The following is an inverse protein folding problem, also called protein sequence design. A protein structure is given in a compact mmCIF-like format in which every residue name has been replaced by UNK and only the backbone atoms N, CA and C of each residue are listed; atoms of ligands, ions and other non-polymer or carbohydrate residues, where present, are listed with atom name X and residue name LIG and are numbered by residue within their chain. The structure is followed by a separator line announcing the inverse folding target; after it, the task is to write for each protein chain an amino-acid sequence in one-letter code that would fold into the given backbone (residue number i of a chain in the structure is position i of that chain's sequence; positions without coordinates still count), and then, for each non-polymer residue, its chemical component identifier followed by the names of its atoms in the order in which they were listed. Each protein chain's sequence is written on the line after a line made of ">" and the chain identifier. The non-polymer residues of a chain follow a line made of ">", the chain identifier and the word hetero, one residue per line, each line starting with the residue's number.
data_IF_672534325625
#
_entry.id   IF_672534325625
#
_cell.length_a   1.000
_cell.length_b   1.000
_cell.length_c   1.000
_cell.angle_alpha   90.00
_cell.angle_beta   90.00
_cell.angle_gamma   90.00
#
_symmetry.space_group_name_H-M   'P 1'
#
loop_
_entity.id
_entity.type
_entity.pdbx_description
1 polymer ?
#
# COMPACT_ATOMS: atom_id res chain seq x y z
N UNK A 1 -2.34 5.88 0.52
CA UNK A 1 -2.01 5.95 -0.26
C UNK A 1 -0.96 5.67 -0.13
N UNK A 2 0.37 4.39 -0.74
CA UNK A 2 1.34 4.12 -1.04
C UNK A 2 2.53 4.96 -1.94
N UNK A 3 3.68 4.80 -2.24
CA UNK A 3 4.21 5.07 -3.19
C UNK A 3 4.11 3.56 -4.08
N UNK A 4 4.19 4.32 -5.42
CA UNK A 4 4.49 2.49 -6.51
C UNK A 4 5.55 2.98 -7.62
N UNK A 5 6.08 2.26 -8.30
CA UNK A 5 6.91 2.18 -9.08
C UNK A 5 8.16 1.50 -9.46
N UNK A 6 7.28 0.67 -10.72
CA UNK A 6 7.52 -0.95 -10.77
C UNK A 6 6.99 -1.10 -12.19
N UNK A 7 7.82 -1.31 -13.36
CA UNK A 7 7.26 -2.32 -14.52
C UNK A 7 6.73 -3.30 -14.81
N UNK A 8 7.22 -4.55 -13.71
CA UNK A 8 7.24 -5.46 -13.64
C UNK A 8 5.96 -6.29 -12.24
N UNK A 9 4.96 -5.26 -11.69
CA UNK A 9 4.62 -5.68 -10.70
C UNK A 9 3.16 -6.64 -11.03
N UNK A 10 3.06 -6.85 -11.90
CA UNK A 10 1.62 -7.56 -11.94
C UNK A 10 1.32 -8.65 -11.23
N UNK A 11 0.61 -9.00 -9.99
CA UNK A 11 0.56 -10.46 -9.92
C UNK A 11 -0.20 -11.41 -10.80
N UNK A 12 0.38 -12.23 -11.06
CA UNK A 12 -0.54 -13.20 -11.64
C UNK A 12 -0.07 -14.70 -11.52
N UNK A 13 -1.03 -15.57 -11.47
CA UNK A 13 -0.95 -16.88 -10.89
C UNK A 13 -2.64 -18.11 -11.19
N UNK A 14 -2.04 -19.12 -10.97
CA UNK A 14 -3.32 -19.84 -11.75
C UNK A 14 -4.44 -19.99 -10.82
N UNK A 15 -5.15 -20.83 -10.73
CA UNK A 15 -6.70 -20.44 -9.96
C UNK A 15 -6.13 -21.43 -8.42
N UNK A 16 -5.61 -22.47 -8.69
CA UNK A 16 -5.07 -23.43 -7.47
C UNK A 16 -4.49 -22.96 -6.89
N UNK A 17 -3.62 -21.67 -7.26
CA UNK A 17 -2.25 -20.99 -6.39
C UNK A 17 -3.13 -19.38 -5.65
N UNK A 18 -4.42 -19.29 -6.65
CA UNK A 18 -5.18 -18.22 -6.12
C UNK A 18 -6.14 -18.94 -4.80
N UNK A 19 -6.65 -19.78 -5.30
CA UNK A 19 -7.59 -20.44 -4.53
C UNK A 19 -6.58 -20.98 -2.80
N UNK A 20 -5.61 -21.11 -2.49
CA UNK A 20 -4.50 -21.14 -1.60
C UNK A 20 -4.48 -20.41 -1.45
N UNK A 21 -4.07 -19.03 -1.40
CA UNK A 21 -3.81 -17.75 -1.00
C UNK A 21 -5.04 -17.59 -0.28
N UNK A 22 -6.12 -17.42 -0.85
CA UNK A 22 -7.24 -16.88 -0.33
C UNK A 22 -7.47 -18.10 1.07
N UNK A 23 -7.88 -19.10 0.69
CA UNK A 23 -7.76 -20.29 2.13
C UNK A 23 -7.20 -20.05 3.38
N UNK A 24 -5.96 -20.13 3.05
CA UNK A 24 -4.52 -19.59 4.45
C UNK A 24 -4.57 -18.41 4.29
N UNK A 25 -5.69 -17.19 4.03
CA UNK A 25 -5.66 -15.88 4.40
C UNK A 25 -4.35 -14.93 4.35
N UNK A 26 -3.27 -15.57 2.96
CA UNK A 26 -2.17 -14.91 2.92
C UNK A 26 -2.24 -13.68 1.60
N UNK A 27 -3.35 -13.31 1.54
CA UNK A 27 -3.57 -11.84 0.61
C UNK A 27 -3.52 -10.66 2.17
N UNK A 28 -2.36 -10.07 1.58
CA UNK A 28 -2.65 -9.10 2.63
C UNK A 28 -2.82 -7.65 2.31
N UNK A 29 -2.63 -7.29 0.95
CA UNK A 29 -3.01 -6.24 0.22
C UNK A 29 -3.80 -5.95 -0.80
N UNK A 30 -4.68 -5.54 -0.97
CA UNK A 30 -5.04 -4.83 -1.99
C UNK A 30 -4.88 -3.19 -2.41
N UNK A 31 -5.33 -3.49 -4.28
CA UNK A 31 -5.08 -1.86 -3.92
C UNK A 31 -6.73 -1.53 -4.28
N UNK A 32 -7.27 -0.19 -3.79
CA UNK A 32 -8.34 0.19 -3.64
C UNK A 32 -8.48 1.66 -4.49
N UNK A 33 -9.53 2.18 -4.59
CA UNK A 33 -9.15 3.77 -5.23
C UNK A 33 -9.26 4.60 -4.18
N UNK A 34 -8.37 5.44 -4.15
CA UNK A 34 -8.21 6.51 -3.10
C UNK A 34 -7.77 7.53 -3.82
N UNK A 35 -7.51 8.54 -2.61
CA UNK A 35 -7.06 10.07 -3.26
C UNK A 35 -6.02 10.22 -4.15
N UNK A 36 -5.23 9.46 -4.23
CA UNK A 36 -4.24 9.70 -5.51
C UNK A 36 -4.72 9.41 -7.05
N UNK A 37 -5.93 8.56 -6.90
CA UNK A 37 -6.55 8.02 -8.08
C UNK A 37 -7.25 9.49 -8.65
N UNK A 38 -7.82 10.15 -8.12
CA UNK A 38 -8.50 11.09 -8.09
C UNK A 38 -7.50 12.35 -8.75
N UNK A 39 -5.90 12.21 -7.83
CA UNK A 39 -5.24 13.57 -7.90
C UNK A 39 -4.34 13.05 -8.89
N UNK A 40 -3.92 12.16 -9.35
CA UNK A 40 -3.24 11.44 -11.00
C UNK A 40 -4.11 11.20 -12.22
N UNK A 41 -4.87 11.58 -11.91
CA UNK A 41 -6.47 10.36 -13.05
C UNK A 41 -5.99 8.96 -13.04
N UNK A 42 -5.36 8.53 -11.94
CA UNK A 42 -5.36 6.53 -12.04
C UNK A 42 -6.16 5.64 -11.93
N UNK A 43 -6.19 4.57 -12.71
CA UNK A 43 -6.75 3.50 -11.91
C UNK A 43 -6.72 2.83 -10.85
N UNK A 44 -7.46 2.40 -10.24
CA UNK A 44 -7.56 1.32 -8.54
C UNK A 44 -5.98 0.72 -8.53
N UNK A 45 -6.32 0.06 -9.72
CA UNK A 45 -5.35 -1.25 -9.79
C UNK A 45 -4.42 -1.00 -10.90
N UNK A 46 -2.87 -0.28 -10.66
CA UNK A 46 -2.48 0.34 -11.47
C UNK A 46 -1.29 -0.71 -12.73
N UNK A 47 -1.84 -1.87 -12.02
CA UNK A 47 -0.72 -2.56 -13.29
C UNK A 47 -1.21 -4.12 -13.58
N UNK A 48 -2.86 -4.18 -13.07
CA UNK A 48 -3.60 -5.23 -13.15
C UNK A 48 -3.53 -6.40 -13.05
N UNK A 49 -2.90 -6.46 -11.42
CA UNK A 49 -2.80 -7.60 -10.46
C UNK A 49 -4.33 -8.18 -10.73
N UNK A 50 -3.79 -9.96 -10.56
CA UNK A 50 -5.44 -10.58 -10.82
C UNK A 50 -6.06 -10.08 -9.20
N UNK A 51 -7.45 -10.51 -9.07
CA UNK A 51 -8.13 -9.52 -7.75
C UNK A 51 -7.79 -8.44 -6.93
N UNK A 52 -6.96 -7.63 -7.74
CA UNK A 52 -6.48 -6.21 -7.50
C UNK A 52 -5.28 -7.05 -6.21
N UNK A 53 -4.64 -7.50 -6.37
CA UNK A 53 -3.67 -8.00 -4.71
C UNK A 53 -2.22 -7.11 -5.06
N UNK A 54 -2.08 -6.70 -3.96
CA UNK A 54 -0.73 -5.99 -3.79
C UNK A 54 0.47 -5.91 -2.72
N UNK A 55 -0.16 -7.12 -2.55
CA UNK A 55 0.96 -8.01 -1.02
C UNK A 55 0.40 -8.99 -0.89
N UNK A 56 1.34 -9.84 -0.67
CA UNK A 56 1.31 -11.49 -0.05
C UNK A 56 1.99 -11.96 1.01
N UNK A 57 2.07 -13.00 1.57
CA UNK A 57 2.37 -13.04 2.72
C UNK A 57 3.06 -14.44 2.44
N UNK A 58 3.67 -15.62 3.47
CA UNK A 58 3.75 -16.63 3.77
C UNK A 58 2.67 -16.99 4.63
N UNK A 59 2.16 -18.66 4.89
CA UNK A 59 1.40 -18.85 6.00
C UNK A 59 1.68 -18.86 6.89
N UNK A 60 3.12 -18.00 7.76
CA UNK A 60 3.45 -17.86 9.21
C UNK A 60 2.75 -16.25 9.08
N UNK A 61 2.78 -15.55 8.26
CA UNK A 61 2.37 -14.12 8.20
C UNK A 61 3.74 -13.52 8.89
N UNK A 62 5.15 -13.96 8.77
CA UNK A 62 6.18 -13.71 9.06
C UNK A 62 7.30 -12.83 7.87
N UNK A 63 6.60 -13.59 6.71
CA UNK A 63 7.88 -12.97 5.23
C UNK A 63 6.45 -12.59 4.61
N UNK A 64 6.37 -10.96 4.17
CA UNK A 64 5.68 -10.38 3.78
C UNK A 64 6.19 -9.89 2.53
N UNK A 65 5.70 -10.44 1.20
CA UNK A 65 6.06 -9.92 -0.09
C UNK A 65 5.04 -8.55 -0.35
N UNK A 66 5.29 -7.41 -1.40
CA UNK A 66 4.31 -6.33 -1.21
C UNK A 66 5.16 -5.58 -2.52
N UNK A 67 4.28 -5.15 -3.67
CA UNK A 67 4.72 -4.32 -4.86
C UNK A 67 5.24 -2.53 -4.32
N UNK A 68 3.78 -2.37 -3.02
CA UNK A 68 4.49 -1.04 -3.36
C UNK A 68 5.25 -0.37 -2.19
N UNK A 69 5.53 0.46 -2.01
CA UNK A 69 6.85 1.33 -1.07
C UNK A 69 6.52 1.95 -0.19
N UNK A 70 5.94 1.24 0.87
CA UNK A 70 6.24 2.11 2.48
C UNK A 70 7.18 2.47 2.50
N UNK A 71 8.38 2.36 2.79
CA UNK A 71 9.48 2.96 3.01
C UNK A 71 9.82 4.32 2.51
N UNK A 72 8.93 4.29 1.29
CA UNK A 72 8.96 5.92 0.43
C UNK A 72 7.86 6.90 1.18
N UNK A 73 7.38 6.26 1.79
CA UNK A 73 6.10 7.00 2.49
C UNK A 73 6.27 7.13 4.24
N UNK A 74 7.59 6.90 4.74
CA UNK A 74 7.86 7.24 6.17
C UNK A 74 7.20 8.66 6.84
N UNK A 75 7.72 9.56 5.99
CA UNK A 75 7.16 10.79 6.26
C UNK A 75 6.22 11.33 5.45
N UNK A 76 5.05 12.20 6.34
CA UNK A 76 4.03 12.87 5.31
C UNK A 76 4.51 13.37 4.21
N UNK A 77 5.59 14.41 4.33
CA UNK A 77 6.15 14.72 3.31
C UNK A 77 6.84 13.97 1.99
N UNK A 78 6.53 12.81 2.64
CA UNK A 78 7.57 12.01 1.14
C UNK A 78 6.34 11.64 0.21
N UNK A 79 5.18 12.01 0.59
CA UNK A 79 3.57 11.55 -0.34
C UNK A 79 4.00 12.59 -1.78
N UNK A 80 3.88 12.32 -2.68
CA UNK A 80 3.84 12.70 -4.24
C UNK A 80 3.02 14.19 -4.12
N UNK A 81 1.81 13.88 -3.16
CA UNK A 81 0.90 15.12 -3.46
C UNK A 81 0.63 16.14 -1.80
N UNK A 82 1.77 15.38 -1.54
CA UNK A 82 1.88 15.85 -0.24
C UNK A 82 1.42 17.58 0.32
N UNK A 83 1.86 18.77 -0.90
CA UNK A 83 1.68 19.78 -0.62
C UNK A 83 0.04 20.03 -0.88
N UNK A 84 -0.46 19.30 -1.95
CA UNK A 84 -1.89 19.65 -2.12
C UNK A 84 -2.93 19.26 -0.69
N UNK A 85 -2.22 18.15 -0.16
CA UNK A 85 -2.93 17.27 1.23
C UNK A 85 -2.65 18.53 2.43
N UNK A 86 -1.68 19.08 2.58
CA UNK A 86 -1.15 20.57 3.44
C UNK A 86 -2.24 21.16 3.56
N UNK A 87 -2.33 21.50 2.10
CA UNK A 87 -3.27 22.96 1.93
C UNK A 87 -4.63 22.41 2.23
N UNK A 88 -5.54 21.25 1.78
CA UNK A 88 -6.65 21.07 2.16
C UNK A 88 -6.78 20.58 3.48
N UNK A 89 -5.76 19.60 4.29
CA UNK A 89 -6.16 20.00 5.93
C UNK A 89 -6.33 21.68 6.90
N UNK A 90 -5.19 22.26 5.71
CA UNK A 90 -4.99 23.72 6.65
C UNK A 90 -6.53 24.41 6.71
N UNK A 91 -6.76 24.32 4.87
CA UNK A 91 -8.30 24.74 4.86
C UNK A 91 -9.05 24.03 5.84
N UNK A 92 -9.48 23.12 5.86
CA UNK A 92 -10.56 22.49 6.54
C UNK A 92 -10.06 22.64 8.20
N UNK A 93 -9.27 23.18 8.53
CA UNK A 93 -8.78 23.10 9.98
C UNK A 93 -8.35 21.64 10.91
N UNK A 94 -7.69 20.92 9.54
CA UNK A 94 -6.86 19.99 10.22
C UNK A 94 -5.84 19.99 10.97
N UNK A 95 -5.77 18.85 11.47
CA UNK A 95 -3.86 18.95 11.91
C UNK A 95 -3.41 18.18 10.54
N UNK A 96 -2.18 18.64 10.41
CA UNK A 96 -1.21 18.06 9.08
C UNK A 96 -0.29 17.20 9.55
N UNK A 97 -0.48 15.75 8.85
CA UNK A 97 0.09 14.76 9.71
C UNK A 97 2.23 15.07 9.73
N UNK A 98 2.69 14.36 10.44
CA UNK A 98 4.49 13.93 10.51
C UNK A 98 4.23 12.97 9.88
N UNK A 99 4.20 12.51 10.02
CA UNK A 99 4.34 10.88 9.56
C UNK A 99 3.33 10.64 8.63
N UNK A 100 4.25 9.83 7.45
CA UNK A 100 3.84 9.27 6.50
C UNK A 100 2.80 7.52 7.14
N UNK A 101 1.69 6.99 5.84
CA UNK A 101 1.10 5.97 6.05
C UNK A 101 2.06 4.20 5.94
N UNK A 102 3.43 4.56 6.06
CA UNK A 102 3.98 3.92 5.88
C UNK A 102 4.88 3.14 6.52
N UNK A 103 5.18 3.87 7.57
CA UNK A 103 5.97 4.00 8.78
C UNK A 103 4.89 2.57 9.75
N UNK A 104 3.75 2.82 9.29
CA UNK A 104 2.56 1.61 10.60
C UNK A 104 3.00 0.27 10.31
N UNK A 105 3.32 0.13 8.82
CA UNK A 105 4.30 -1.29 8.53
C UNK A 105 5.80 -1.41 9.54
N UNK A 106 6.50 -0.95 9.48
CA UNK A 106 7.83 -1.02 9.94
C UNK A 106 7.45 -1.28 11.71
N UNK A 107 6.66 0.03 12.28
CA UNK A 107 6.52 -0.25 13.80
C UNK A 107 5.86 -1.48 14.02
N UNK A 108 4.70 -1.95 13.52
CA UNK A 108 4.42 -3.67 13.57
C UNK A 108 5.86 -4.69 13.22
N UNK A 109 6.06 -4.28 12.65
CA UNK A 109 7.94 -5.59 12.63
C UNK A 109 8.39 -5.27 13.84
N UNK A 110 8.74 -3.87 13.96
CA UNK A 110 9.70 -4.26 15.87
C UNK A 110 8.76 -4.78 16.71
N UNK A 111 7.48 -3.61 16.80
CA UNK A 111 6.85 -4.34 17.85
C UNK A 111 6.21 -5.79 17.98
N UNK A 112 6.09 -6.57 17.33
CA UNK A 112 6.47 -8.27 17.08
C UNK A 112 7.67 -8.55 17.76
N UNK A 113 8.86 -8.17 18.19
CA UNK A 113 10.07 -8.74 18.91
C UNK A 113 10.01 -8.08 20.29
N UNK A 114 9.39 -6.99 20.39
CA UNK A 114 9.57 -6.64 21.96
C UNK A 114 8.03 -6.86 22.61
#
# INVERSE_FOLDING_TARGET
>A
SLPIAHGEGKLFADKKTLTTLHKKNMVALKYIEGEICQYQTLAANPNGSLEDIAGITDESGKIFGLMPHPERALSFTNLPHWPYLKEKYMREKKAVPKIGPGLALFKNAVNYFL
#
